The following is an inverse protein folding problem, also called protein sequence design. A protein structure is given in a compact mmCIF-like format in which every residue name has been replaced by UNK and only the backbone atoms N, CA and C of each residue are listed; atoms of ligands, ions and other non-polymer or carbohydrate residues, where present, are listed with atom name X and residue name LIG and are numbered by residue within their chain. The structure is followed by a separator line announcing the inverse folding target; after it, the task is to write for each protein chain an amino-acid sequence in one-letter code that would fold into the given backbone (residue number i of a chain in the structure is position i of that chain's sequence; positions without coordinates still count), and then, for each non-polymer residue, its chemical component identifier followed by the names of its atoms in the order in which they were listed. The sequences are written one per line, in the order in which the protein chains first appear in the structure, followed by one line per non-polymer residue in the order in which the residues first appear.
data_IF_577101673054
#
_entry.id   IF_577101673054
#
_cell.length_a   1.000
_cell.length_b   1.000
_cell.length_c   1.000
_cell.angle_alpha   90.00
_cell.angle_beta   90.00
_cell.angle_gamma   90.00
#
_symmetry.space_group_name_H-M   'P 1'
#
loop_
_entity.id
_entity.type
_entity.pdbx_description
1 polymer ?
#
# COMPACT_ATOMS: atom_id res chain seq x y z
N UNK A 1 10.59 -1.19 23.97
CA UNK A 1 9.18 -0.68 24.70
C UNK A 1 7.84 -1.19 24.06
N UNK A 2 6.81 -2.40 24.00
CA UNK A 2 6.43 -3.30 23.03
C UNK A 2 4.92 -2.16 23.35
N UNK A 3 4.35 -1.17 22.62
CA UNK A 3 3.39 -1.05 21.79
C UNK A 3 2.31 -1.77 21.85
N UNK A 4 1.52 -2.33 22.83
CA UNK A 4 0.25 -3.01 22.55
C UNK A 4 -1.14 -2.40 22.26
N UNK A 5 -0.85 -2.55 20.92
CA UNK A 5 -2.34 -1.66 20.34
C UNK A 5 -3.40 -2.43 20.13
N UNK A 6 -3.67 -3.56 20.83
CA UNK A 6 -4.56 -4.61 20.67
C UNK A 6 -6.24 -4.12 21.41
N UNK A 7 -5.88 -3.40 22.57
CA UNK A 7 -6.90 -3.11 23.20
C UNK A 7 -8.56 -2.14 22.71
N UNK A 8 -8.46 -1.70 21.78
CA UNK A 8 -9.27 -0.85 20.56
C UNK A 8 -10.09 -1.98 19.64
N UNK A 9 -9.58 -2.97 19.27
CA UNK A 9 -9.77 -3.80 18.47
C UNK A 9 -10.57 -5.23 19.06
N UNK A 10 -11.75 -5.03 18.41
CA UNK A 10 -12.80 -6.20 18.51
C UNK A 10 -12.47 -7.57 17.73
N UNK A 11 -12.84 -8.60 18.54
CA UNK A 11 -12.18 -9.83 17.51
C UNK A 11 -13.55 -10.41 17.40
N UNK A 12 -14.12 -11.26 16.28
CA UNK A 12 -14.94 -12.23 16.00
C UNK A 12 -14.81 -12.83 15.04
N UNK A 13 -15.30 -14.51 15.20
CA UNK A 13 -15.01 -15.69 14.61
C UNK A 13 -15.76 -15.59 13.34
N UNK A 14 -15.52 -15.68 12.32
CA UNK A 14 -16.04 -16.09 10.64
C UNK A 14 -15.19 -16.96 10.55
N UNK A 15 -15.90 -17.84 9.92
CA UNK A 15 -15.84 -18.68 8.58
C UNK A 15 -15.80 -17.79 7.10
N UNK A 16 -14.58 -18.11 6.62
CA UNK A 16 -14.30 -17.88 5.07
C UNK A 16 -15.55 -18.47 4.64
N UNK A 17 -16.12 -17.67 3.19
CA UNK A 17 -17.13 -18.33 1.96
C UNK A 17 -16.22 -18.51 1.14
N UNK A 18 -16.26 -19.74 0.17
CA UNK A 18 -15.29 -20.02 -0.53
C UNK A 18 -15.66 -19.07 -1.84
N UNK A 19 -17.04 -18.78 -2.42
CA UNK A 19 -17.11 -17.90 -3.34
C UNK A 19 -17.29 -18.27 -4.86
N UNK A 20 -17.61 -19.92 -4.45
CA UNK A 20 -17.53 -20.77 -5.77
C UNK A 20 -18.66 -21.52 -5.61
N UNK A 21 -19.34 -22.44 -6.48
CA UNK A 21 -19.86 -23.38 -6.49
C UNK A 21 -21.45 -23.15 -5.96
N UNK A 22 -21.93 -21.92 -5.97
CA UNK A 22 -23.04 -21.33 -5.05
C UNK A 22 -23.13 -20.66 -3.26
N UNK A 23 -21.44 -20.75 -3.62
CA UNK A 23 -21.09 -20.01 -2.07
C UNK A 23 -20.54 -18.73 -2.42
N UNK A 24 -21.09 -17.90 -3.38
CA UNK A 24 -20.84 -16.67 -3.40
C UNK A 24 -21.32 -15.75 -2.21
N UNK A 25 -20.48 -14.91 -2.19
CA UNK A 25 -20.70 -13.45 -1.31
C UNK A 25 -21.19 -12.61 -2.21
N UNK A 26 -21.61 -11.48 -0.97
CA UNK A 26 -22.48 -10.25 -1.81
C UNK A 26 -21.52 -9.42 -2.73
N UNK A 27 -20.04 -9.73 -2.57
CA UNK A 27 -18.92 -8.91 -3.22
C UNK A 27 -19.06 -9.40 -4.45
N UNK A 28 -19.20 -10.48 -5.10
CA UNK A 28 -18.85 -11.02 -6.33
C UNK A 28 -20.04 -10.83 -7.14
N UNK A 29 -19.26 -11.51 -8.32
CA UNK A 29 -20.69 -11.05 -9.44
C UNK A 29 -20.19 -9.98 -10.32
N UNK A 30 -21.08 -9.76 -11.56
CA UNK A 30 -21.20 -8.57 -12.97
C UNK A 30 -21.10 -7.25 -12.09
N UNK A 31 -20.21 -6.69 -12.89
CA UNK A 31 -20.13 -4.91 -12.57
C UNK A 31 -21.57 -4.49 -12.34
N UNK A 32 -21.75 -3.70 -11.16
CA UNK A 32 -23.04 -3.24 -11.05
C UNK A 32 -22.93 -2.14 -9.88
N UNK A 33 -23.93 -1.11 -10.14
CA UNK A 33 -24.26 -0.12 -8.92
C UNK A 33 -24.33 -0.74 -7.59
N UNK A 34 -25.01 -1.69 -7.04
CA UNK A 34 -25.43 -2.44 -6.03
C UNK A 34 -23.84 -3.45 -5.80
N UNK A 35 -22.94 -3.88 -6.05
CA UNK A 35 -21.68 -4.18 -6.13
C UNK A 35 -20.95 -3.31 -5.73
N UNK A 36 -20.83 -2.06 -6.58
CA UNK A 36 -20.61 -0.56 -6.27
C UNK A 36 -19.99 -0.21 -4.73
N UNK A 37 -21.19 0.02 -4.48
CA UNK A 37 -22.16 0.20 -3.31
C UNK A 37 -21.50 -0.32 -2.08
N UNK A 38 -21.68 -2.05 -2.66
CA UNK A 38 -20.92 -2.58 -1.07
C UNK A 38 -19.62 -2.50 -0.99
N UNK A 39 -18.69 -2.48 -2.12
CA UNK A 39 -17.62 -2.50 -2.01
C UNK A 39 -17.22 -1.05 -1.63
N UNK A 40 -17.78 0.41 -2.05
CA UNK A 40 -17.36 1.67 -1.12
C UNK A 40 -17.76 1.51 0.51
N UNK A 41 -18.71 0.95 0.44
CA UNK A 41 -18.87 0.43 2.02
C UNK A 41 -18.37 0.30 2.95
N UNK A 42 -17.10 -0.86 2.46
CA UNK A 42 -16.01 -1.48 2.95
C UNK A 42 -15.10 -0.65 3.51
N UNK A 43 -14.71 0.77 2.92
CA UNK A 43 -13.73 1.46 3.27
C UNK A 43 -14.80 2.94 3.89
N UNK A 44 -15.67 3.09 3.62
CA UNK A 44 -15.97 4.30 3.59
C UNK A 44 -15.86 5.01 5.19
N UNK A 45 -14.99 4.73 6.23
CA UNK A 45 -14.36 5.09 6.80
C UNK A 45 -13.21 5.98 6.14
N UNK A 46 -12.52 5.59 5.50
CA UNK A 46 -11.40 5.74 4.71
C UNK A 46 -10.55 6.81 5.56
N UNK A 47 -10.60 8.13 4.90
CA UNK A 47 -10.02 9.02 5.04
C UNK A 47 -10.60 10.21 7.03
N UNK A 48 -9.88 10.12 7.88
CA UNK A 48 -10.30 10.13 9.13
C UNK A 48 -9.50 11.75 9.48
N UNK A 49 -10.42 12.51 10.30
CA UNK A 49 -9.94 13.80 10.92
C UNK A 49 -9.56 13.74 12.41
N UNK A 50 -8.31 13.67 12.98
CA UNK A 50 -7.49 13.84 14.03
C UNK A 50 -7.13 14.81 14.76
N UNK A 51 -7.54 14.91 16.26
CA UNK A 51 -6.79 15.96 17.04
C UNK A 51 -5.45 16.22 16.71
N UNK A 52 -4.70 17.92 17.18
CA UNK A 52 -3.81 18.02 16.95
C UNK A 52 -2.60 17.01 17.97
N UNK A 53 -3.44 16.59 19.31
CA UNK A 53 -2.63 15.47 19.88
C UNK A 53 -2.66 14.54 19.70
N UNK A 54 -3.63 14.23 18.89
CA UNK A 54 -3.20 12.42 18.49
C UNK A 54 -2.75 12.54 17.36
N UNK A 55 -2.14 13.79 16.29
CA UNK A 55 -1.35 13.50 15.05
C UNK A 55 -0.33 13.80 15.59
N UNK A 56 0.36 14.95 17.24
CA UNK A 56 1.71 14.84 17.85
C UNK A 56 2.39 13.28 17.91
N UNK A 57 1.26 12.75 18.42
CA UNK A 57 1.81 11.02 18.53
C UNK A 57 1.93 10.04 17.52
N UNK A 58 1.68 10.77 16.44
CA UNK A 58 1.75 9.31 15.28
C UNK A 58 3.21 9.47 14.80
N UNK A 59 3.92 8.38 14.69
CA UNK A 59 5.56 8.47 14.18
C UNK A 59 5.96 9.04 13.22
N UNK A 60 4.99 9.12 12.49
CA UNK A 60 5.16 10.39 10.70
C UNK A 60 4.28 11.43 11.15
N UNK A 61 4.51 12.40 10.56
CA UNK A 61 3.87 13.40 10.63
C UNK A 61 2.92 13.77 9.50
N UNK A 62 1.77 14.15 9.75
CA UNK A 62 0.62 14.25 8.69
C UNK A 62 -0.09 15.51 8.30
N UNK A 63 -0.88 16.08 7.62
CA UNK A 63 -0.81 17.10 7.12
C UNK A 63 -2.38 17.62 7.71
N UNK A 64 -2.28 18.84 7.68
CA UNK A 64 -3.44 20.01 8.44
C UNK A 64 -4.80 19.75 7.73
N UNK A 65 -6.13 19.32 7.88
CA UNK A 65 -7.09 19.54 6.82
C UNK A 65 -7.41 20.66 6.19
N UNK A 66 -7.81 21.24 4.90
CA UNK A 66 -7.80 22.93 5.02
C UNK A 66 -9.16 23.58 5.14
N UNK A 67 -8.94 24.28 5.80
CA UNK A 67 -10.92 24.95 5.92
C UNK A 67 -11.49 24.19 7.21
N UNK A 68 -10.89 23.19 7.74
CA UNK A 68 -11.22 22.47 9.06
C UNK A 68 -11.16 23.68 10.45
N UNK A 69 -12.28 24.01 10.36
CA UNK A 69 -12.65 24.79 11.75
C UNK A 69 -11.80 24.49 13.35
N UNK A 70 -11.90 23.15 13.29
CA UNK A 70 -11.23 21.90 14.67
C UNK A 70 -10.19 22.06 14.27
N UNK A 71 -9.57 22.32 13.39
CA UNK A 71 -8.16 22.26 12.77
C UNK A 71 -7.37 20.74 13.50
N UNK A 72 -8.21 19.98 12.78
CA UNK A 72 -7.98 18.27 12.45
C UNK A 72 -6.76 17.86 11.08
N UNK A 73 -6.39 16.63 11.65
CA UNK A 73 -5.07 16.24 10.69
C UNK A 73 -5.85 15.40 10.30
N UNK A 74 -5.24 15.23 8.79
CA UNK A 74 -5.60 13.78 8.14
C UNK A 74 -4.37 12.13 8.47
N UNK A 75 -5.78 11.68 8.59
CA UNK A 75 -5.32 10.00 8.68
C UNK A 75 -5.67 8.87 8.02
N UNK A 76 -5.50 8.17 7.33
CA UNK A 76 -6.01 6.82 6.65
C UNK A 76 -5.60 5.34 7.79
N UNK A 77 -6.39 4.42 8.12
CA UNK A 77 -5.87 3.31 7.96
C UNK A 77 -5.68 2.62 7.27
N UNK A 78 -4.68 1.72 6.83
CA UNK A 78 -4.29 0.97 6.25
C UNK A 78 -5.07 -0.14 5.59
N UNK A 79 -6.12 -0.33 6.00
CA UNK A 79 -7.20 -1.69 5.42
C UNK A 79 -8.08 -0.72 4.86
N UNK A 80 -8.19 0.32 5.10
CA UNK A 80 -9.07 0.62 4.30
C UNK A 80 -8.39 1.41 2.53
N UNK A 81 -7.63 1.97 3.11
CA UNK A 81 -6.32 1.75 1.82
C UNK A 81 -6.36 0.44 1.11
N UNK A 82 -5.63 -0.74 1.55
CA UNK A 82 -5.74 -1.85 1.05
C UNK A 82 -7.25 -2.10 0.29
N UNK A 83 -8.29 -2.29 0.88
CA UNK A 83 -9.76 -2.16 0.36
C UNK A 83 -9.96 -1.52 -0.97
N UNK A 84 -9.87 -0.08 -0.66
CA UNK A 84 -9.60 1.28 -1.60
C UNK A 84 -8.75 0.13 -3.01
N UNK A 85 -7.86 0.25 -2.87
CA UNK A 85 -7.16 -0.68 -3.96
C UNK A 85 -7.25 -1.76 -4.47
N UNK A 86 -7.75 -3.02 -4.19
CA UNK A 86 -8.37 -3.81 -4.50
C UNK A 86 -9.33 -3.96 -5.02
N UNK A 87 -10.30 -2.58 -4.88
CA UNK A 87 -11.86 -2.59 -5.16
C UNK A 87 -11.33 -1.69 -6.45
N UNK A 88 -10.12 -1.11 -6.95
CA UNK A 88 -9.81 -0.14 -7.66
C UNK A 88 -8.76 -1.72 -9.08
N UNK A 89 -8.47 -2.27 -8.46
CA UNK A 89 -7.80 -3.49 -9.46
C UNK A 89 -9.57 -4.40 -9.77
N UNK A 90 -10.18 -4.74 -8.92
CA UNK A 90 -11.55 -5.42 -9.37
C UNK A 90 -12.61 -4.22 -10.19
N UNK A 91 -12.23 -3.36 -10.50
CA UNK A 91 -13.24 -2.03 -11.75
C UNK A 91 -12.25 -2.02 -13.08
N UNK A 92 -10.74 -2.52 -12.47
CA UNK A 92 -9.62 -2.34 -13.61
C UNK A 92 -9.72 -3.62 -15.02
N UNK A 93 -10.44 -5.03 -13.98
CA UNK A 93 -10.98 -6.15 -14.77
C UNK A 93 -11.99 -5.86 -15.35
N UNK A 94 -12.79 -4.80 -15.09
CA UNK A 94 -14.16 -4.94 -16.18
C UNK A 94 -14.09 -2.94 -17.16
N UNK A 95 -13.05 -3.35 -18.21
CA UNK A 95 -13.13 -1.59 -18.63
C UNK A 95 -14.27 -1.55 -19.69
N UNK A 96 -14.77 -2.73 -19.95
CA UNK A 96 -16.21 -2.86 -20.64
C UNK A 96 -17.57 -1.92 -20.09
N UNK A 97 -16.97 -1.93 -18.84
CA UNK A 97 -17.95 -1.08 -17.68
C UNK A 97 -17.79 -0.31 -17.37
N UNK A 98 -16.38 -0.04 -16.97
CA UNK A 98 -15.59 1.46 -16.15
C UNK A 98 -15.14 2.33 -17.24
N UNK A 99 -14.54 1.83 -17.91
CA UNK A 99 -14.18 2.37 -19.30
C UNK A 99 -14.87 2.30 -21.34
N UNK A 100 -15.94 2.70 -20.90
CA UNK A 100 -16.38 2.48 -22.28
C UNK A 100 -15.53 2.61 -23.67
N UNK A 101 -14.63 3.21 -23.41
CA UNK A 101 -13.89 3.64 -24.62
C UNK A 101 -12.21 3.59 -24.54
N UNK A 102 -12.33 1.92 -24.05
CA UNK A 102 -10.76 1.17 -23.89
C UNK A 102 -11.42 -0.29 -24.52
N UNK A 103 -11.22 -0.09 -25.86
CA UNK A 103 -11.13 -1.32 -26.63
C UNK A 103 -10.31 -2.45 -26.28
N UNK A 104 -10.49 -3.81 -25.99
CA UNK A 104 -9.81 -4.92 -26.33
C UNK A 104 -9.25 -5.67 -25.06
N UNK A 105 -10.44 -5.18 -24.15
CA UNK A 105 -10.28 -6.45 -22.95
C UNK A 105 -11.08 -7.61 -23.27
N UNK A 106 -11.40 -8.16 -23.99
CA UNK A 106 -12.25 -9.85 -24.17
C UNK A 106 -12.36 -10.37 -22.56
N UNK A 107 -13.26 -10.25 -22.40
CA UNK A 107 -14.19 -10.94 -21.12
C UNK A 107 -14.60 -12.51 -21.94
N UNK A 108 -13.69 -13.06 -22.71
CA UNK A 108 -13.86 -13.96 -23.50
C UNK A 108 -12.69 -15.05 -23.45
N UNK A 109 -12.76 -16.07 -22.16
CA UNK A 109 -13.05 -17.33 -21.99
C UNK A 109 -13.42 -17.53 -20.92
N UNK A 110 -14.22 -18.93 -20.77
CA UNK A 110 -14.32 -19.27 -19.68
C UNK A 110 -13.25 -20.36 -19.17
N UNK A 111 -12.02 -19.79 -18.80
CA UNK A 111 -10.86 -20.71 -18.37
C UNK A 111 -11.29 -20.88 -17.00
N UNK A 112 -11.38 -22.00 -16.38
CA UNK A 112 -11.33 -22.40 -14.94
C UNK A 112 -10.21 -21.48 -13.95
N UNK A 113 -8.94 -21.10 -14.30
CA UNK A 113 -8.21 -20.39 -13.59
C UNK A 113 -8.12 -19.03 -13.87
N UNK A 114 -8.43 -18.46 -14.90
CA UNK A 114 -8.08 -16.96 -15.33
C UNK A 114 -9.70 -16.08 -15.57
N UNK A 115 -10.52 -17.39 -15.85
CA UNK A 115 -11.69 -16.87 -16.29
C UNK A 115 -12.37 -16.14 -15.17
N UNK A 116 -13.55 -15.08 -15.60
CA UNK A 116 -14.07 -13.95 -14.40
C UNK A 116 -14.30 -14.29 -13.53
N UNK A 117 -14.78 -15.30 -13.07
CA UNK A 117 -15.82 -16.40 -12.01
C UNK A 117 -14.53 -17.03 -11.46
N UNK A 118 -13.49 -16.99 -11.49
CA UNK A 118 -12.02 -17.64 -10.65
C UNK A 118 -11.36 -16.14 -10.18
N UNK A 119 -11.42 -15.37 -10.43
CA UNK A 119 -10.80 -13.54 -10.97
C UNK A 119 -11.75 -13.23 -9.49
N UNK A 120 -13.10 -12.92 -9.99
CA UNK A 120 -14.20 -12.90 -8.77
C UNK A 120 -13.79 -12.95 -7.28
N UNK A 121 -13.91 -14.79 -6.88
CA UNK A 121 -14.13 -15.48 -6.03
C UNK A 121 -12.37 -15.15 -5.41
N UNK A 122 -11.16 -14.43 -6.16
CA UNK A 122 -10.08 -14.74 -6.27
C UNK A 122 -10.03 -13.64 -5.07
N UNK A 123 -10.45 -12.30 -5.76
CA UNK A 123 -10.86 -10.90 -5.27
C UNK A 123 -11.33 -11.04 -3.94
N UNK A 124 -12.42 -11.78 -3.89
CA UNK A 124 -13.02 -11.73 -2.59
C UNK A 124 -12.44 -12.66 -1.53
N UNK A 125 -11.82 -13.42 -1.50
CA UNK A 125 -11.24 -14.36 -0.61
C UNK A 125 -9.97 -13.21 0.02
N UNK A 126 -8.93 -12.52 -1.16
CA UNK A 126 -8.35 -11.33 -0.50
C UNK A 126 -8.82 -10.40 0.49
N UNK A 127 -10.24 -9.80 -0.35
CA UNK A 127 -10.89 -9.20 0.79
C UNK A 127 -11.45 -9.87 1.72
N UNK A 128 -11.75 -10.67 2.36
CA UNK A 128 -11.57 -11.64 3.19
C UNK A 128 -10.65 -12.02 4.22
N UNK A 129 -9.51 -11.85 3.59
CA UNK A 129 -8.12 -12.10 4.04
C UNK A 129 -7.70 -10.53 5.12
N UNK A 130 -7.65 -9.72 4.38
CA UNK A 130 -7.72 -8.02 4.62
C UNK A 130 -8.86 -7.71 5.90
N UNK A 131 -9.77 -7.89 5.70
CA UNK A 131 -10.59 -7.64 6.82
C UNK A 131 -10.04 -8.66 8.11
N UNK A 132 -9.39 -9.65 8.04
CA UNK A 132 -9.50 -10.69 8.83
C UNK A 132 -8.21 -10.38 9.69
N UNK A 133 -7.40 -10.01 8.88
CA UNK A 133 -5.62 -9.29 9.53
C UNK A 133 -5.44 -7.98 9.09
N UNK A 134 -6.61 -7.21 9.52
CA UNK A 134 -7.00 -5.70 9.25
C UNK A 134 -5.68 -4.94 9.30
N UNK A 135 -4.87 -4.29 8.89
CA UNK A 135 -3.49 -3.39 9.03
C UNK A 135 -4.20 -1.69 9.58
N UNK A 136 -4.28 -1.74 11.04
CA UNK A 136 -4.38 -0.73 11.89
C UNK A 136 -3.47 0.43 11.76
N UNK A 137 -2.32 0.38 10.80
CA UNK A 137 -1.57 1.62 11.39
C UNK A 137 -1.99 2.49 10.23
N UNK A 138 -1.51 3.64 10.53
CA UNK A 138 -2.16 5.06 10.25
C UNK A 138 -1.30 5.71 9.13
N UNK A 139 -2.23 5.52 7.89
CA UNK A 139 -1.13 6.23 7.18
C UNK A 139 -1.32 7.80 7.12
N UNK A 140 -0.35 8.65 6.23
CA UNK A 140 -0.20 9.60 6.61
C UNK A 140 -0.11 10.31 4.95
N UNK A 141 -0.82 11.87 5.56
CA UNK A 141 -0.87 12.51 4.34
C UNK A 141 0.36 13.93 3.92
N UNK A 142 0.87 13.96 3.03
CA UNK A 142 1.77 14.74 2.71
C UNK A 142 1.92 15.32 1.38
N UNK A 143 2.39 16.94 0.80
CA UNK A 143 2.12 17.15 -0.52
C UNK A 143 3.64 16.52 -1.32
N UNK A 144 3.11 16.45 -2.23
CA UNK A 144 4.21 16.04 -3.32
C UNK A 144 4.46 17.01 -4.51
N UNK A 145 5.30 17.08 -4.19
CA UNK A 145 6.12 18.54 -5.20
C UNK A 145 5.97 17.79 -6.71
N UNK A 146 6.45 17.29 -7.18
CA UNK A 146 6.31 16.02 -8.08
C UNK A 146 4.86 16.07 -8.87
N UNK A 147 4.16 15.93 -8.60
CA UNK A 147 2.84 15.69 -8.59
C UNK A 147 1.88 16.88 -8.44
N UNK A 148 2.25 17.73 -8.37
CA UNK A 148 1.74 18.97 -7.23
C UNK A 148 0.64 18.70 -6.26
N UNK A 149 0.37 17.45 -5.54
CA UNK A 149 -0.66 16.99 -4.85
C UNK A 149 -0.66 16.91 -3.76
N UNK A 150 -1.41 16.91 -2.66
CA UNK A 150 -1.21 15.93 -1.44
C UNK A 150 -1.59 14.33 -1.57
N UNK A 151 -0.52 13.74 -1.43
CA UNK A 151 -0.25 12.43 -1.76
C UNK A 151 -0.56 11.80 -0.02
N UNK A 152 -1.14 10.64 -0.36
CA UNK A 152 -1.01 9.40 1.44
C UNK A 152 0.50 9.36 1.03
N UNK A 153 1.17 8.62 2.37
CA UNK A 153 2.53 8.04 2.24
C UNK A 153 2.22 6.65 3.09
N UNK A 154 2.63 5.96 2.29
CA UNK A 154 2.22 4.44 2.87
C UNK A 154 3.56 3.60 3.51
N UNK A 155 4.38 4.39 3.79
CA UNK A 155 5.90 4.43 3.75
C UNK A 155 5.97 4.55 5.34
N UNK A 156 4.81 3.84 6.50
CA UNK A 156 4.78 3.86 7.34
C UNK A 156 5.38 2.33 8.61
N UNK A 157 5.27 2.87 9.38
CA UNK A 157 5.52 1.18 10.24
C UNK A 157 4.90 0.48 10.34
N UNK A 158 4.50 -0.54 9.86
CA UNK A 158 3.43 -1.91 10.05
C UNK A 158 3.29 -2.67 11.05
N UNK A 159 3.03 -3.49 11.68
CA UNK A 159 2.94 -4.45 12.76
C UNK A 159 2.50 -5.49 11.88
N UNK A 160 4.09 -6.97 12.18
CA UNK A 160 3.11 -8.69 11.54
C UNK A 160 3.24 -9.03 12.45
N UNK A 161 3.29 -10.31 12.21
CA UNK A 161 2.88 -11.56 12.83
C UNK A 161 5.03 -12.36 12.92
N UNK A 162 5.68 -12.24 13.68
CA UNK A 162 6.92 -12.52 13.58
C UNK A 162 7.09 -13.58 13.09
N UNK A 163 6.51 -14.55 13.11
CA UNK A 163 6.16 -16.33 12.80
C UNK A 163 6.12 -16.39 11.34
N UNK A 164 4.81 -15.68 10.86
CA UNK A 164 3.88 -15.73 9.63
C UNK A 164 5.04 -15.11 8.58
N UNK A 165 5.96 -13.92 8.82
CA UNK A 165 6.55 -12.86 7.83
C UNK A 165 7.77 -13.14 7.52
N UNK A 166 8.53 -14.09 8.73
CA UNK A 166 9.95 -14.41 8.97
C UNK A 166 10.19 -14.75 7.22
N UNK A 167 10.12 -15.59 6.75
CA UNK A 167 10.17 -16.63 6.16
C UNK A 167 10.99 -16.22 4.80
N UNK A 168 11.63 -15.31 4.62
CA UNK A 168 12.41 -14.62 3.70
C UNK A 168 14.17 -14.09 4.46
N UNK A 169 13.87 -13.38 6.15
CA UNK A 169 15.00 -13.29 6.61
C UNK A 169 16.13 -14.45 6.74
N UNK A 170 16.22 -15.53 6.32
CA UNK A 170 17.36 -16.66 6.08
C UNK A 170 17.74 -16.53 4.57
N UNK A 171 17.44 -15.97 3.53
CA UNK A 171 17.77 -16.26 2.15
C UNK A 171 18.39 -14.79 1.79
N UNK A 172 17.83 -13.67 2.08
CA UNK A 172 18.29 -12.51 1.60
C UNK A 172 19.23 -11.96 3.15
N UNK A 173 20.56 -11.78 2.76
CA UNK A 173 21.39 -11.12 3.66
C UNK A 173 21.79 -9.77 2.55
N UNK A 174 21.18 -9.05 2.41
CA UNK A 174 21.93 -7.64 1.89
C UNK A 174 22.99 -7.33 2.24
N UNK A 175 24.13 -7.49 0.95
CA UNK A 175 25.72 -7.63 2.08
C UNK A 175 25.66 -6.40 2.38
N UNK A 176 26.19 -6.32 3.65
CA UNK A 176 26.75 -5.41 4.92
C UNK A 176 27.35 -4.25 3.61
N UNK A 177 26.65 -2.89 4.00
CA UNK A 177 27.85 -1.82 3.35
C UNK A 177 28.81 -1.88 4.01
N UNK A 178 30.06 -2.89 3.50
CA UNK A 178 31.25 -2.82 3.67
C UNK A 178 31.71 -1.43 3.24
N UNK A 179 32.45 -1.02 4.69
CA UNK A 179 33.46 0.66 4.53
C UNK A 179 34.05 0.67 3.33
N UNK A 180 34.65 -0.30 2.15
CA UNK A 180 35.17 -0.37 1.25
C UNK A 180 34.21 0.50 0.00
N UNK A 181 33.59 0.69 -0.16
CA UNK A 181 32.45 1.82 -0.50
C UNK A 181 32.96 3.11 -0.49
N UNK A 182 32.77 3.86 0.95
CA UNK A 182 33.47 5.09 1.38
C UNK A 182 35.08 5.42 0.83
N UNK A 183 35.61 4.13 1.40
CA UNK A 183 37.40 4.35 1.12
C UNK A 183 37.88 4.37 -0.35
N UNK A 184 36.49 3.82 -2.06
CA UNK A 184 37.01 4.33 -2.96
C UNK A 184 36.37 5.40 -3.23
N UNK A 185 35.36 5.99 -2.51
CA UNK A 185 35.22 7.27 -2.78
C UNK A 185 36.23 8.53 -2.49
N UNK A 186 37.11 8.05 -1.59
CA UNK A 186 38.09 8.88 -0.29
C UNK A 186 39.01 9.31 -1.89
N UNK A 187 39.14 7.82 -1.95
CA UNK A 187 41.12 7.83 -3.03
C UNK A 187 40.59 7.90 -3.89
N UNK A 188 39.55 8.64 -4.69
CA UNK A 188 39.14 9.37 -5.37
C UNK A 188 39.51 10.81 -5.59
N UNK A 189 39.17 11.39 -4.21
CA UNK A 189 39.30 12.53 -3.81
C UNK A 189 40.65 12.80 -3.61
N UNK A 190 41.72 11.88 -3.71
CA UNK A 190 42.92 12.50 -3.26
C UNK A 190 44.64 12.26 -4.67
N UNK A 191 43.88 11.56 -5.74
CA UNK A 191 44.07 11.39 -6.44
C UNK A 191 44.02 12.59 -7.33
N UNK A 192 42.73 13.33 -7.56
CA UNK A 192 42.70 14.67 -8.29
C UNK A 192 43.56 16.24 -7.80
N UNK A 193 43.94 16.03 -6.80
CA UNK A 193 44.77 17.05 -5.72
C UNK A 193 46.24 17.26 -6.22
N UNK A 194 46.79 16.23 -6.41
CA UNK A 194 48.31 15.59 -6.25
C UNK A 194 49.42 14.97 -7.72
N UNK A 195 49.27 15.62 -8.89
CA UNK A 195 50.20 15.38 -10.06
C UNK A 195 49.91 17.51 -10.62
N UNK A 196 50.92 18.27 -9.67
CA UNK A 196 51.25 19.44 -10.68
C UNK A 196 52.69 18.96 -11.41
N UNK A 197 53.12 18.55 -12.11
CA UNK A 197 54.69 18.54 -12.41
C UNK A 197 54.98 18.57 -14.08
N UNK A 198 55.74 19.73 -14.60
CA UNK A 198 56.09 20.06 -15.89
C UNK A 198 56.87 19.23 -16.50
N UNK A 199 57.73 18.73 -18.20
CA UNK A 199 58.95 18.54 -18.82
C UNK A 199 59.25 19.47 -19.42
N UNK A 200 59.60 19.38 -19.67
CA UNK A 200 61.11 20.47 -20.48
C UNK A 200 61.44 20.00 -22.16
N UNK A 201 61.70 21.03 -22.43
CA UNK A 201 62.87 20.69 -24.12
C UNK A 201 63.15 19.77 -24.39
N UNK A 202 63.49 19.95 -25.90
CA UNK A 202 64.30 19.42 -26.75
C UNK A 202 63.55 18.67 -27.83
N UNK A 203 63.54 18.82 -29.24
CA UNK A 203 64.39 19.67 -30.31
C UNK A 203 63.70 20.51 -31.11
#
# INVERSE_FOLDING_TARGET
MRIERRDVVEYEVRKFRLGLDGDETEYQGKPSPELDRRWNGLYEMGINLITKDMAARLPNKTILFPHDKQRRYLVELDVFHQLHCLNMVRKALHPEYYEPHTPGLHTGDEDELLGPHHIEHCIDAIRQSLMCSADISSLTWSWDEDRHRHMERGTVLHTYPQRCCSARREQYSPPRQDEAVLDRVLAYRIAEQGTRTIPNLSE
#
